data_IF_205620723065
#
_entry.id   IF_205620723065
#
_cell.length_a   1.000
_cell.length_b   1.000
_cell.length_c   1.000
_cell.angle_alpha   90.00
_cell.angle_beta   90.00
_cell.angle_gamma   90.00
#
_symmetry.space_group_name_H-M   'P 1'
#
loop_
_entity.id
_entity.type
_entity.pdbx_description
1 polymer ?
#
# COMPACT_ATOMS: atom_id res chain seq x y z
N UNK A 1 1.07 11.29 -8.87
CA UNK A 1 1.85 11.16 -7.63
C UNK A 1 0.77 10.58 -7.13
N UNK A 2 0.61 9.50 -6.38
CA UNK A 2 -0.34 8.66 -5.52
C UNK A 2 0.32 8.87 -4.14
N UNK A 3 -0.60 8.93 -3.13
CA UNK A 3 -0.35 8.28 -1.59
C UNK A 3 -1.34 7.64 -1.01
N UNK A 4 -1.00 6.74 -0.86
CA UNK A 4 -2.14 6.00 0.28
C UNK A 4 -0.98 5.63 1.40
N UNK A 5 -2.29 5.33 2.21
CA UNK A 5 -2.38 4.54 3.25
C UNK A 5 -2.83 3.04 3.37
N UNK A 6 -1.51 2.32 3.48
CA UNK A 6 -1.88 0.88 3.73
C UNK A 6 -1.44 0.58 5.32
N UNK A 7 -2.66 -0.54 5.45
CA UNK A 7 -1.93 -1.34 6.61
C UNK A 7 -1.84 -2.71 6.58
N UNK A 8 -0.83 -3.50 7.12
CA UNK A 8 -0.20 -4.50 7.35
C UNK A 8 -0.69 -5.33 8.82
N UNK A 9 -0.47 -6.94 7.96
CA UNK A 9 -0.12 -7.31 9.51
C UNK A 9 0.99 -7.95 9.52
N UNK A 10 1.63 -7.77 10.21
CA UNK A 10 2.96 -8.94 10.60
C UNK A 10 2.41 -10.24 11.10
N UNK A 11 3.53 -10.97 11.16
CA UNK A 11 3.73 -12.64 11.29
C UNK A 11 2.70 -12.73 13.11
N UNK A 12 3.67 -12.01 13.62
CA UNK A 12 2.73 -11.57 15.56
C UNK A 12 1.69 -11.33 15.74
N UNK A 13 0.91 -10.79 14.34
CA UNK A 13 -0.50 -10.63 14.41
C UNK A 13 -0.49 -8.81 14.78
N UNK A 14 0.39 -8.70 14.99
CA UNK A 14 0.57 -6.81 14.56
C UNK A 14 0.66 -5.72 13.82
N UNK A 15 -0.37 -4.93 13.78
CA UNK A 15 -0.79 -4.41 12.61
C UNK A 15 0.08 -3.22 12.66
N UNK A 16 0.68 -2.35 11.56
CA UNK A 16 1.43 -1.50 11.61
C UNK A 16 0.82 -0.55 10.23
N UNK A 17 1.05 0.71 9.99
CA UNK A 17 0.45 1.72 9.15
C UNK A 17 1.79 2.30 8.68
N UNK A 18 1.63 2.22 6.96
CA UNK A 18 2.46 2.95 6.24
C UNK A 18 1.94 3.89 5.32
N UNK A 19 2.64 4.71 5.25
CA UNK A 19 2.41 5.96 3.83
C UNK A 19 3.37 5.51 2.56
N UNK A 20 2.77 5.41 1.94
CA UNK A 20 3.75 4.40 0.60
C UNK A 20 3.23 5.70 -0.45
N UNK A 21 4.20 6.38 -0.81
CA UNK A 21 4.33 7.55 -1.89
C UNK A 21 5.02 6.99 -3.78
N UNK A 22 3.78 6.91 -4.48
CA UNK A 22 4.17 6.45 -5.73
C UNK A 22 3.86 7.18 -6.72
N UNK A 23 4.79 7.36 -7.74
CA UNK A 23 5.02 7.82 -9.01
C UNK A 23 3.97 6.82 -10.07
N UNK A 24 3.36 6.71 -10.47
CA UNK A 24 2.30 5.86 -11.29
C UNK A 24 1.36 6.29 -12.46
N UNK A 25 1.46 6.07 -13.59
CA UNK A 25 0.34 6.21 -14.65
C UNK A 25 -0.90 6.77 -14.11
N UNK A 26 -1.43 6.08 -13.50
CA UNK A 26 -2.84 5.51 -12.95
C UNK A 26 -2.55 4.92 -11.54
N UNK A 27 -4.37 5.50 -11.06
CA UNK A 27 -4.15 4.90 -9.65
C UNK A 27 -3.95 3.21 -9.70
N UNK A 28 -4.84 2.36 -10.89
CA UNK A 28 -4.93 1.02 -10.66
C UNK A 28 -3.25 0.32 -10.90
N UNK A 29 -2.09 1.34 -11.49
CA UNK A 29 -1.11 1.14 -11.87
C UNK A 29 -0.08 1.18 -10.25
N UNK A 30 -0.41 2.07 -9.30
CA UNK A 30 -0.09 2.45 -8.60
C UNK A 30 -0.59 1.39 -7.52
N UNK A 31 -1.67 1.26 -7.55
CA UNK A 31 -2.30 -0.32 -6.63
C UNK A 31 -1.36 -1.63 -6.70
N UNK A 32 -1.37 -1.91 -8.32
CA UNK A 32 -0.37 -2.99 -8.55
C UNK A 32 0.82 -2.87 -8.14
N UNK A 33 1.49 -2.01 -7.90
CA UNK A 33 3.04 -1.67 -7.33
C UNK A 33 3.17 -1.64 -6.03
N UNK A 34 2.08 -1.10 -5.28
CA UNK A 34 1.88 -1.21 -4.04
C UNK A 34 1.46 -2.98 -3.79
N UNK A 35 0.78 -3.31 -3.81
CA UNK A 35 0.64 -4.78 -3.53
C UNK A 35 1.67 -5.87 -3.96
N UNK A 36 2.31 -5.89 -5.16
CA UNK A 36 3.80 -6.42 -5.58
C UNK A 36 4.97 -6.14 -4.58
N UNK A 37 5.18 -5.31 -4.13
CA UNK A 37 5.93 -4.90 -3.00
C UNK A 37 5.42 -5.50 -1.57
N UNK A 38 4.10 -5.46 -1.37
CA UNK A 38 4.11 -5.99 0.21
C UNK A 38 3.18 -7.39 -0.03
N UNK A 39 2.46 -8.15 -0.80
CA UNK A 39 2.61 -9.59 -1.31
C UNK A 39 3.56 -10.40 -0.75
N UNK A 40 4.83 -10.13 -1.12
CA UNK A 40 5.76 -11.03 -0.81
C UNK A 40 5.99 -11.68 0.55
N UNK A 41 5.52 -10.80 1.37
CA UNK A 41 5.93 -11.75 2.96
C UNK A 41 4.93 -10.89 4.18
N UNK A 42 3.72 -10.24 3.40
CA UNK A 42 3.20 -9.31 4.35
C UNK A 42 1.35 -9.71 4.04
N UNK A 43 0.58 -9.47 4.96
CA UNK A 43 -0.82 -9.40 4.55
C UNK A 43 -1.11 -7.56 4.53
N UNK A 44 -1.89 -7.42 3.55
CA UNK A 44 -2.28 -6.62 3.66
C UNK A 44 -3.79 -6.33 4.09
N UNK A 45 -3.80 -5.64 5.46
CA UNK A 45 -5.43 -5.56 6.08
C UNK A 45 -6.22 -4.30 5.15
N UNK A 46 -5.26 -3.45 4.71
CA UNK A 46 -6.11 -2.48 4.09
C UNK A 46 -5.54 -1.48 3.47
N UNK A 47 -5.86 -0.55 2.08
CA UNK A 47 -5.27 0.18 1.19
C UNK A 47 -6.40 0.94 1.00
N UNK A 48 -5.64 2.28 1.20
CA UNK A 48 -6.84 3.87 1.58
C UNK A 48 -5.69 4.62 0.67
N UNK A 49 -6.46 5.31 -0.56
CA UNK A 49 -5.71 6.58 -1.20
C UNK A 49 -5.97 7.89 -0.14
N UNK A 50 -4.82 8.31 -0.01
CA UNK A 50 -5.10 9.71 1.01
C UNK A 50 -4.56 11.12 -0.06
N UNK A 51 -4.19 10.82 -1.33
CA UNK A 51 -3.83 12.12 -2.15
C UNK A 51 -4.00 11.63 -3.13
N UNK A 52 -4.62 12.65 -4.13
CA UNK A 52 -5.17 12.88 -5.66
C UNK A 52 -3.59 13.43 -5.82
N UNK A 53 -2.54 13.36 -6.88
CA UNK A 53 -2.40 14.27 -7.61
C UNK A 53 -2.50 14.65 -8.67
#
# INVERSE_FOLDING_TARGET
MYEFRIVIRMERGEEQVFIVNTDAENEAAAKDQIQYLVNNSLEIVSMEQIKLG
#
